data_IF_281394195558
#
_entry.id   IF_281394195558
#
_cell.length_a   1.000
_cell.length_b   1.000
_cell.length_c   1.000
_cell.angle_alpha   90.00
_cell.angle_beta   90.00
_cell.angle_gamma   90.00
#
_symmetry.space_group_name_H-M   'P 1'
#
loop_
_entity.id
_entity.type
_entity.pdbx_description
1 polymer ?
#
# COMPACT_ATOMS: atom_id res chain seq x y z
N UNK A 1 31.15 -10.01 -7.12
CA UNK A 1 30.38 -8.94 -7.99
C UNK A 1 29.75 -7.49 -6.51
N UNK A 2 30.83 -6.90 -6.24
CA UNK A 2 31.00 -5.68 -5.39
C UNK A 2 29.67 -4.45 -5.95
N UNK A 3 28.43 -4.33 -5.74
CA UNK A 3 27.71 -3.48 -5.87
C UNK A 3 28.21 -2.56 -5.07
N UNK A 4 28.67 -1.47 -5.60
CA UNK A 4 28.65 -0.10 -4.50
C UNK A 4 28.05 0.66 -4.99
N UNK A 5 26.86 1.50 -3.98
CA UNK A 5 26.13 2.24 -4.61
C UNK A 5 26.54 3.61 -3.22
N UNK A 6 27.00 4.52 -3.34
CA UNK A 6 27.08 5.51 -2.50
C UNK A 6 27.20 6.69 -3.58
N UNK A 7 25.31 7.11 -3.77
CA UNK A 7 25.42 8.17 -4.29
C UNK A 7 23.87 8.55 -4.05
N UNK A 8 23.40 10.09 -3.02
CA UNK A 8 21.52 10.09 -2.60
C UNK A 8 20.89 9.77 -4.25
N UNK A 9 20.31 8.96 -4.61
CA UNK A 9 19.35 8.95 -5.22
C UNK A 9 18.07 10.08 -5.08
N UNK A 10 18.57 10.99 -5.80
CA UNK A 10 17.25 12.12 -6.29
C UNK A 10 16.51 11.37 -7.23
N UNK A 11 15.36 11.33 -6.29
CA UNK A 11 14.05 10.89 -6.34
C UNK A 11 13.64 11.67 -7.61
N UNK A 12 13.30 11.02 -9.15
CA UNK A 12 12.38 11.92 -10.15
C UNK A 12 11.15 12.51 -9.68
N UNK A 13 11.28 13.81 -10.20
CA UNK A 13 9.84 14.59 -9.64
C UNK A 13 8.50 13.81 -9.90
N UNK A 14 7.34 13.89 -8.78
CA UNK A 14 6.31 13.19 -9.37
C UNK A 14 5.54 14.07 -10.61
N UNK A 15 5.07 13.50 -11.45
CA UNK A 15 3.99 13.81 -12.67
C UNK A 15 3.47 14.96 -12.31
N UNK A 16 2.84 16.04 -12.93
CA UNK A 16 2.35 16.90 -12.44
C UNK A 16 1.04 16.99 -12.75
N UNK A 17 0.03 16.03 -13.28
CA UNK A 17 -1.08 15.07 -12.88
C UNK A 17 -1.31 13.89 -12.82
N UNK A 18 -2.20 13.95 -12.29
CA UNK A 18 -2.80 12.49 -11.68
C UNK A 18 -3.25 11.32 -13.36
N UNK A 19 -2.60 10.22 -12.98
CA UNK A 19 -2.77 8.97 -14.08
C UNK A 19 -3.55 7.97 -13.58
N UNK A 20 -4.36 8.27 -14.34
CA UNK A 20 -5.80 7.11 -14.01
C UNK A 20 -5.54 5.15 -14.98
N UNK A 21 -5.99 4.64 -14.69
CA UNK A 21 -6.18 3.09 -15.82
C UNK A 21 -7.39 2.72 -15.51
N UNK A 22 -7.89 2.05 -16.86
CA UNK A 22 -9.22 1.34 -16.74
C UNK A 22 -8.57 0.05 -17.09
N UNK A 23 -9.41 -0.94 -16.14
CA UNK A 23 -8.64 -2.60 -16.48
C UNK A 23 -10.46 -2.90 -16.29
N UNK A 24 -10.70 -4.13 -17.79
CA UNK A 24 -11.85 -4.38 -17.42
C UNK A 24 -12.00 -6.12 -16.46
N UNK A 25 -12.93 -6.55 -16.69
CA UNK A 25 -13.10 -7.57 -14.71
C UNK A 25 -12.69 -8.66 -16.02
N UNK A 26 -13.39 -8.78 -17.36
CA UNK A 26 -12.87 -9.46 -18.53
C UNK A 26 -11.29 -10.38 -18.60
N UNK A 27 -10.30 -9.61 -18.11
CA UNK A 27 -8.96 -9.87 -18.62
C UNK A 27 -8.62 -10.66 -17.50
N UNK A 28 -9.17 -11.56 -16.64
CA UNK A 28 -8.86 -13.08 -16.38
C UNK A 28 -9.53 -13.76 -15.92
N UNK A 29 -10.92 -13.42 -17.20
CA UNK A 29 -12.01 -14.45 -17.24
C UNK A 29 -11.35 -15.76 -17.93
N UNK A 30 -10.79 -15.36 -19.01
CA UNK A 30 -9.90 -16.94 -19.66
C UNK A 30 -8.95 -17.38 -19.07
N UNK A 31 -8.95 -17.38 -18.03
CA UNK A 31 -7.88 -18.14 -16.59
C UNK A 31 -8.05 -18.73 -15.83
N UNK A 32 -8.33 -20.29 -16.15
CA UNK A 32 -8.82 -21.09 -14.87
C UNK A 32 -8.73 -21.08 -13.47
N UNK A 33 -6.92 -20.86 -13.23
CA UNK A 33 -6.68 -21.06 -11.92
C UNK A 33 -6.45 -19.77 -11.37
N UNK A 34 -6.63 -19.72 -9.81
CA UNK A 34 -6.23 -18.65 -9.32
C UNK A 34 -4.77 -18.06 -9.40
N UNK A 35 -3.87 -19.12 -9.03
CA UNK A 35 -3.19 -18.73 -8.64
C UNK A 35 -2.09 -18.16 -9.91
N UNK A 36 -2.23 -18.30 -11.49
CA UNK A 36 -2.24 -17.75 -12.48
C UNK A 36 -2.90 -16.74 -12.80
N UNK A 37 -4.46 -16.04 -12.24
CA UNK A 37 -5.11 -15.24 -12.19
C UNK A 37 -4.01 -14.25 -11.26
N UNK A 38 -3.72 -14.60 -9.96
CA UNK A 38 -2.58 -13.63 -9.35
C UNK A 38 -1.72 -13.13 -9.81
N UNK A 39 -0.72 -14.51 -10.70
CA UNK A 39 0.46 -13.51 -11.26
C UNK A 39 -0.19 -12.52 -12.15
N UNK A 40 -1.04 -12.91 -13.26
CA UNK A 40 -1.49 -11.56 -14.25
C UNK A 40 -2.20 -10.59 -13.63
N UNK A 41 -2.50 -10.58 -12.70
CA UNK A 41 -3.00 -9.23 -12.09
C UNK A 41 -1.62 -8.14 -10.85
N UNK A 42 -0.69 -9.88 -10.58
CA UNK A 42 0.14 -9.14 -10.26
C UNK A 42 1.45 -8.40 -10.91
N UNK A 43 1.62 -8.53 -12.13
CA UNK A 43 1.83 -8.32 -13.40
C UNK A 43 1.12 -6.48 -13.41
N UNK A 44 0.13 -6.65 -13.44
CA UNK A 44 -0.43 -4.89 -13.65
C UNK A 44 -0.15 -4.21 -12.57
N UNK A 45 -0.36 -4.97 -11.03
CA UNK A 45 0.27 -4.25 -10.02
C UNK A 45 1.35 -3.47 -10.02
N UNK A 46 2.19 -4.65 -10.59
CA UNK A 46 3.87 -3.95 -10.73
C UNK A 46 4.40 -2.89 -12.14
N UNK A 47 3.18 -2.83 -13.17
CA UNK A 47 3.29 -2.22 -14.33
C UNK A 47 2.99 -0.87 -13.56
N UNK A 48 1.62 -0.72 -13.06
CA UNK A 48 1.37 0.12 -12.65
C UNK A 48 2.14 1.32 -11.25
N UNK A 49 2.74 0.61 -10.65
CA UNK A 49 3.69 0.96 -9.70
C UNK A 49 4.80 1.10 -10.45
N UNK A 50 5.40 1.01 -11.47
CA UNK A 50 6.41 1.31 -12.28
C UNK A 50 6.44 2.19 -13.34
N UNK A 51 4.86 2.87 -13.77
CA UNK A 51 4.76 4.38 -14.21
C UNK A 51 3.96 4.95 -13.50
N UNK A 52 4.14 4.78 -12.46
CA UNK A 52 3.11 5.89 -10.78
C UNK A 52 2.00 5.99 -11.54
N UNK A 53 1.68 5.12 -12.07
CA UNK A 53 -0.44 5.30 -11.85
C UNK A 53 -0.97 5.75 -9.90
N UNK A 54 -1.84 6.22 -10.21
CA UNK A 54 -2.83 7.19 -9.06
C UNK A 54 -3.95 6.33 -8.48
N UNK A 55 -4.15 5.66 -9.94
CA UNK A 55 -5.76 5.19 -9.72
C UNK A 55 -5.82 3.73 -10.82
N UNK A 56 -6.15 2.79 -10.49
CA UNK A 56 -6.48 1.49 -11.12
C UNK A 56 -8.12 1.40 -11.32
N UNK A 57 -8.96 1.33 -12.21
CA UNK A 57 -10.52 1.57 -12.37
C UNK A 57 -10.96 0.11 -12.87
N UNK A 58 -11.41 -0.89 -11.70
CA UNK A 58 -11.92 -2.29 -12.68
C UNK A 58 -12.98 -1.58 -12.91
N UNK A 59 -13.86 -2.51 -14.30
CA UNK A 59 -14.79 -2.09 -15.07
C UNK A 59 -15.75 -3.32 -15.32
N UNK A 60 -16.57 -3.64 -15.23
CA UNK A 60 -17.27 -4.96 -16.32
C UNK A 60 -17.44 -4.07 -17.42
N UNK A 61 -17.38 -5.14 -18.06
CA UNK A 61 -16.91 -5.04 -20.21
C UNK A 61 -17.98 -5.92 -20.81
N UNK A 62 -18.66 -7.09 -20.04
CA UNK A 62 -19.20 -8.54 -20.85
C UNK A 62 -20.66 -8.09 -20.14
N UNK A 63 -21.62 -7.74 -20.96
CA UNK A 63 -23.05 -7.00 -20.89
C UNK A 63 -23.96 -8.42 -20.98
N UNK A 64 -24.08 -8.49 -19.72
CA UNK A 64 -24.88 -10.24 -19.06
C UNK A 64 -24.56 -11.34 -18.62
N UNK A 65 -23.13 -10.38 -18.34
CA UNK A 65 -22.43 -11.46 -17.53
C UNK A 65 -22.21 -11.31 -16.36
N UNK A 66 -22.03 -11.50 -14.88
CA UNK A 66 -21.99 -10.93 -13.80
C UNK A 66 -20.15 -11.31 -13.67
N UNK A 67 -19.77 -10.11 -13.53
CA UNK A 67 -18.35 -10.12 -13.65
C UNK A 67 -17.88 -9.82 -12.20
N UNK A 68 -18.91 -9.74 -11.20
CA UNK A 68 -18.51 -9.07 -9.86
C UNK A 68 -17.50 -9.94 -9.20
N UNK A 69 -17.18 -11.02 -9.45
CA UNK A 69 -16.35 -11.87 -8.71
C UNK A 69 -15.15 -11.68 -9.19
N UNK A 70 -14.93 -11.51 -10.28
CA UNK A 70 -13.16 -11.42 -11.22
C UNK A 70 -12.99 -9.57 -10.99
N UNK A 71 -13.82 -8.86 -11.02
CA UNK A 71 -13.37 -7.13 -10.68
C UNK A 71 -13.06 -7.31 -9.21
N UNK A 72 -13.91 -8.08 -8.02
CA UNK A 72 -13.40 -7.83 -6.48
C UNK A 72 -11.96 -9.02 -6.54
N UNK A 73 -11.87 -9.86 -7.18
CA UNK A 73 -10.46 -10.63 -7.20
C UNK A 73 -9.17 -9.02 -7.51
N UNK A 74 -9.28 -8.75 -8.67
CA UNK A 74 -8.88 -7.60 -9.41
C UNK A 74 -8.43 -6.59 -8.39
N UNK A 75 -9.67 -5.86 -8.01
CA UNK A 75 -9.81 -4.96 -6.46
C UNK A 75 -9.33 -5.38 -5.17
N UNK A 76 -8.99 -6.69 -5.35
CA UNK A 76 -8.57 -7.33 -3.73
C UNK A 76 -7.03 -7.25 -4.07
N UNK A 77 -6.30 -7.97 -4.92
CA UNK A 77 -5.08 -8.38 -5.02
C UNK A 77 -4.52 -7.26 -5.55
N UNK A 78 -4.89 -6.11 -6.24
CA UNK A 78 -4.34 -4.89 -6.33
C UNK A 78 -3.87 -4.24 -4.84
N UNK A 79 -5.16 -4.42 -3.87
CA UNK A 79 -5.10 -3.60 -2.95
C UNK A 79 -4.09 -4.07 -1.76
N UNK A 80 -3.97 -5.06 -1.88
CA UNK A 80 -3.21 -5.83 -1.52
C UNK A 80 -1.31 -5.87 -1.66
N UNK A 81 -1.41 -5.75 -2.96
CA UNK A 81 -0.31 -5.26 -3.43
C UNK A 81 0.48 -3.70 -3.08
N UNK A 82 -0.47 -2.93 -3.18
CA UNK A 82 -0.49 -1.61 -2.99
C UNK A 82 -0.07 -1.57 -1.14
N UNK A 83 -0.73 -1.89 -0.46
CA UNK A 83 -0.76 -1.64 1.18
C UNK A 83 0.58 -2.06 1.66
N UNK A 84 1.47 -1.77 2.34
CA UNK A 84 3.10 -1.92 2.89
C UNK A 84 2.54 -2.78 3.99
N UNK A 85 3.75 -3.61 3.67
CA UNK A 85 3.80 -5.16 4.41
C UNK A 85 3.38 -5.08 5.58
N UNK A 86 3.93 -4.25 6.66
CA UNK A 86 3.34 -4.09 8.30
C UNK A 86 1.87 -3.95 8.28
N UNK A 87 1.30 -3.30 7.54
CA UNK A 87 -0.26 -3.17 7.30
C UNK A 87 -1.17 -4.51 7.08
N UNK A 88 -0.55 -4.96 6.52
CA UNK A 88 -1.27 -6.05 5.57
C UNK A 88 -1.94 -7.13 6.48
N UNK A 89 -1.45 -7.57 7.68
CA UNK A 89 -1.97 -8.37 8.72
C UNK A 89 -2.71 -7.96 9.36
N UNK A 90 -3.13 -6.62 9.15
CA UNK A 90 -4.08 -5.64 10.04
C UNK A 90 -5.30 -5.58 8.85
N UNK A 91 -4.83 -4.93 7.71
CA UNK A 91 -5.74 -4.25 7.01
C UNK A 91 -6.71 -5.56 6.23
N UNK A 92 -5.95 -6.85 5.88
CA UNK A 92 -5.84 -8.09 5.44
C UNK A 92 -6.54 -9.31 6.09
N UNK A 93 -7.87 -9.72 6.44
CA UNK A 93 -7.67 -10.95 6.90
C UNK A 93 -7.41 -12.26 6.09
N UNK A 94 -8.05 -13.41 6.61
CA UNK A 94 -7.32 -14.55 5.87
C UNK A 94 -8.47 -14.28 4.79
N UNK A 95 -8.46 -13.98 3.70
CA UNK A 95 -9.14 -14.23 2.28
C UNK A 95 -8.72 -15.19 1.83
N UNK A 96 -10.17 -16.57 0.66
CA UNK A 96 -9.68 -16.76 -0.34
C UNK A 96 -8.98 -16.51 -1.50
N UNK A 97 -9.34 -15.22 -1.94
CA UNK A 97 -8.65 -14.19 -3.05
C UNK A 97 -6.82 -14.18 -3.10
N UNK A 98 -6.61 -14.27 -1.65
CA UNK A 98 -5.45 -14.15 -1.41
C UNK A 98 -4.42 -15.19 -0.60
N UNK A 99 -5.08 -16.66 -0.90
CA UNK A 99 -4.22 -17.96 -0.72
C UNK A 99 -3.00 -17.90 -1.95
N UNK A 100 -2.49 -17.25 -2.78
CA UNK A 100 -1.29 -17.06 -3.77
C UNK A 100 -0.88 -16.00 -3.51
N UNK A 101 -0.97 -15.39 -2.35
CA UNK A 101 -0.29 -14.22 -2.47
C UNK A 101 1.19 -14.06 -2.61
N UNK A 102 1.98 -15.11 -2.22
CA UNK A 102 3.18 -15.71 -2.58
C UNK A 102 4.03 -15.78 -3.39
N UNK A 103 3.28 -15.56 -5.22
CA UNK A 103 3.04 -15.28 -6.12
C UNK A 103 3.59 -13.98 -6.76
N UNK A 104 2.71 -13.31 -5.97
CA UNK A 104 2.78 -11.63 -6.34
C UNK A 104 4.51 -11.64 -6.45
N UNK A 105 4.88 -10.64 -7.76
CA UNK A 105 5.92 -9.75 -7.49
C UNK A 105 6.06 -8.61 -5.98
N UNK A 106 7.20 -8.03 -6.07
CA UNK A 106 7.08 -7.21 -5.01
C UNK A 106 7.16 -5.57 -6.00
N UNK A 107 6.51 -4.64 -5.74
CA UNK A 107 6.61 -3.42 -5.99
C UNK A 107 7.81 -2.96 -5.44
N UNK A 108 8.00 -2.72 -4.35
CA UNK A 108 9.03 -1.69 -3.50
C UNK A 108 8.68 -0.05 -3.82
N UNK A 109 7.75 0.15 -3.73
CA UNK A 109 7.39 1.67 -3.95
C UNK A 109 7.89 2.25 -2.65
N UNK A 110 7.95 3.68 -2.86
CA UNK A 110 8.68 4.26 -1.79
C UNK A 110 7.40 4.18 -0.25
N UNK A 111 6.38 3.83 -0.32
CA UNK A 111 5.42 3.88 0.66
C UNK A 111 5.59 2.16 1.42
N UNK A 112 6.67 1.30 1.00
CA UNK A 112 7.05 0.26 1.72
C UNK A 112 8.16 -0.14 2.29
N UNK A 113 8.84 0.75 3.23
CA UNK A 113 9.87 0.84 4.41
C UNK A 113 10.17 -0.54 4.32
N UNK A 114 11.46 -0.80 4.31
CA UNK A 114 11.98 -2.02 4.65
C UNK A 114 12.33 -2.46 6.15
N UNK A 115 12.48 -0.94 7.09
CA UNK A 115 12.72 -0.89 8.35
C UNK A 115 11.82 -0.61 9.07
N UNK A 116 11.60 -1.93 9.67
CA UNK A 116 10.68 -1.87 11.06
C UNK A 116 10.93 -1.29 12.86
N UNK A 117 12.45 -0.62 12.29
CA UNK A 117 12.68 0.12 13.92
C UNK A 117 12.79 1.81 13.81
N UNK A 118 12.19 1.93 15.20
CA UNK A 118 11.76 3.41 15.33
C UNK A 118 13.25 4.08 15.68
N UNK A 119 14.49 3.14 15.73
CA UNK A 119 15.98 4.44 15.54
C UNK A 119 16.48 4.73 14.60
N UNK A 120 15.23 4.12 12.65
CA UNK A 120 15.66 4.31 11.12
C UNK A 120 14.76 5.35 11.28
N UNK A 121 13.83 5.75 11.87
CA UNK A 121 13.05 7.16 11.00
C UNK A 121 13.55 7.94 11.19
N UNK A 122 13.62 8.36 10.26
CA UNK A 122 13.82 10.12 9.54
C UNK A 122 13.08 10.96 9.78
N UNK A 123 13.80 12.30 9.97
CA UNK A 123 12.85 13.59 9.95
C UNK A 123 12.11 13.50 8.76
N UNK A 124 11.22 14.03 8.73
CA UNK A 124 10.05 14.25 6.84
C UNK A 124 10.07 12.83 6.17
N UNK A 125 10.46 12.04 6.38
CA UNK A 125 9.53 10.68 6.36
C UNK A 125 8.21 10.63 6.36
N UNK A 126 7.80 10.17 5.38
CA UNK A 126 6.19 10.02 5.41
C UNK A 126 6.23 8.36 5.07
N UNK A 127 5.05 8.13 6.24
CA UNK A 127 4.69 6.60 6.31
C UNK A 127 3.14 6.56 5.95
N UNK A 128 2.51 5.64 5.30
CA UNK A 128 1.02 5.35 5.47
C UNK A 128 1.16 4.02 7.31
N UNK A 129 -0.20 4.67 7.85
CA UNK A 129 -0.25 3.78 9.15
C UNK A 129 -1.73 3.73 9.34
N UNK A 130 -1.94 3.19 10.16
CA UNK A 130 -3.28 2.96 10.92
C UNK A 130 -3.22 3.37 12.32
N UNK A 131 -4.75 4.21 12.71
CA UNK A 131 -4.93 4.81 14.19
C UNK A 131 -5.52 3.84 14.58
N UNK A 132 -4.35 3.04 15.93
CA UNK A 132 -4.14 2.07 16.81
C UNK A 132 -5.60 2.82 18.10
N UNK A 133 -5.53 3.71 18.25
CA UNK A 133 -6.09 4.62 19.17
C UNK A 133 -6.12 5.94 19.06
N UNK A 134 -6.84 6.50 20.10
CA UNK A 134 -7.37 8.14 20.02
C UNK A 134 -8.02 8.20 21.27
N UNK A 135 -7.20 9.21 21.90
CA UNK A 135 -7.31 9.91 23.04
C UNK A 135 -7.35 11.38 23.46
N UNK A 136 -8.79 11.85 23.76
CA UNK A 136 -8.45 13.56 23.63
C UNK A 136 -8.22 13.93 22.16
N UNK A 137 -7.59 15.01 22.03
CA UNK A 137 -7.06 15.54 20.70
C UNK A 137 -5.84 14.78 20.40
N UNK A 138 -5.61 13.72 20.40
CA UNK A 138 -4.17 13.04 20.08
C UNK A 138 -4.27 11.82 19.20
N UNK A 139 -4.03 11.33 18.62
CA UNK A 139 -4.32 9.81 17.87
C UNK A 139 -2.85 8.72 18.41
N UNK A 140 -2.85 7.70 18.56
CA UNK A 140 -1.68 7.10 18.05
C UNK A 140 -1.57 5.77 17.11
N UNK A 141 -0.72 6.29 15.83
CA UNK A 141 -0.92 5.69 14.57
C UNK A 141 0.50 4.50 14.03
N UNK A 142 0.03 3.62 14.06
CA UNK A 142 0.91 1.92 14.16
C UNK A 142 1.66 2.67 12.33
N UNK A 143 2.69 2.74 12.55
CA UNK A 143 3.63 3.11 11.39
C UNK A 143 4.76 2.27 10.62
N UNK A 144 3.95 0.96 11.25
CA UNK A 144 5.53 -0.34 11.15
C UNK A 144 6.79 0.01 11.75
N UNK A 145 6.41 0.46 13.07
CA UNK A 145 7.89 0.61 13.87
C UNK A 145 7.59 -0.75 15.16
N UNK A 146 8.36 -0.61 16.21
CA UNK A 146 7.88 -1.34 17.89
C UNK A 146 7.15 -0.42 18.16
N UNK A 147 7.04 0.28 17.53
CA UNK A 147 5.81 1.62 18.78
C UNK A 147 5.08 2.67 17.98
N UNK A 148 4.01 2.50 18.45
CA UNK A 148 2.97 3.38 17.07
C UNK A 148 3.45 5.26 17.73
N UNK A 149 3.46 5.64 16.56
CA UNK A 149 3.82 7.16 17.01
C UNK A 149 2.55 8.35 17.41
N UNK A 150 2.81 8.91 18.26
CA UNK A 150 2.15 9.91 18.47
C UNK A 150 2.10 10.77 17.34
N UNK A 151 0.08 11.40 17.05
CA UNK A 151 -0.14 12.34 16.14
C UNK A 151 -0.58 13.38 17.03
N UNK A 152 0.01 14.25 17.75
CA UNK A 152 -0.62 15.28 18.23
C UNK A 152 -1.87 16.35 17.29
N UNK A 153 -2.73 16.43 18.06
CA UNK A 153 -3.82 17.76 17.78
C UNK A 153 -5.01 16.88 16.71
N UNK A 154 -4.74 15.91 16.16
CA UNK A 154 -5.91 15.21 16.01
C UNK A 154 -6.59 13.78 16.87
N UNK A 155 -8.01 13.90 16.63
CA UNK A 155 -8.68 13.07 17.27
C UNK A 155 -8.93 11.77 16.03
N UNK A 156 -8.48 11.17 15.02
CA UNK A 156 -8.73 9.94 14.14
C UNK A 156 -9.82 8.91 14.48
N UNK A 157 -10.76 8.35 13.57
CA UNK A 157 -11.26 7.39 13.80
C UNK A 157 -10.51 6.44 13.70
N UNK A 158 -10.67 5.08 14.74
CA UNK A 158 -9.59 4.09 15.22
C UNK A 158 -9.92 3.18 13.68
N UNK A 159 -8.95 2.34 13.58
CA UNK A 159 -8.69 1.71 12.29
C UNK A 159 -8.90 2.19 11.10
N UNK A 160 -9.12 3.42 10.52
CA UNK A 160 -8.60 4.66 9.61
C UNK A 160 -6.79 4.06 9.32
N UNK A 161 -6.92 4.24 7.98
CA UNK A 161 -5.54 4.24 7.47
C UNK A 161 -5.14 6.11 7.06
N UNK A 162 -4.31 6.21 7.21
CA UNK A 162 -3.66 7.51 7.22
C UNK A 162 -2.29 7.39 6.90
N UNK A 163 -1.88 8.72 6.10
CA UNK A 163 -0.18 9.13 5.87
C UNK A 163 -0.10 10.35 6.88
N UNK A 164 1.15 9.93 7.15
CA UNK A 164 1.53 10.72 8.16
C UNK A 164 3.00 11.13 8.11
N UNK A 165 3.67 12.20 8.29
CA UNK A 165 5.07 12.64 8.31
C UNK A 165 5.11 12.87 9.49
N UNK A 166 6.81 11.99 9.51
CA UNK A 166 7.70 12.26 11.24
C UNK A 166 7.82 13.04 10.89
N UNK A 167 7.53 14.21 12.43
CA UNK A 167 8.25 15.05 12.91
C UNK A 167 9.02 15.11 14.04
N UNK A 168 9.33 14.51 14.66
CA UNK A 168 10.24 14.19 15.49
C UNK A 168 10.56 12.64 16.36
N UNK A 169 12.09 12.79 16.31
CA UNK A 169 12.85 11.19 16.57
C UNK A 169 12.69 11.12 18.58
N UNK A 170 13.21 9.98 18.26
CA UNK A 170 13.64 10.23 20.28
C UNK A 170 12.43 9.02 20.28
N UNK A 171 12.23 8.18 22.03
CA UNK A 171 11.88 7.32 22.78
C UNK A 171 10.57 7.67 23.33
N UNK A 172 9.55 8.57 22.49
CA UNK A 172 8.46 8.77 21.99
C UNK A 172 8.11 9.83 20.50
N UNK A 173 8.41 8.60 19.36
CA UNK A 173 8.56 10.04 18.08
C UNK A 173 7.20 10.36 18.18
N UNK A 174 7.13 11.54 17.29
CA UNK A 174 6.05 12.02 17.06
C UNK A 174 5.47 12.49 15.01
N UNK A 175 4.70 12.40 15.00
CA UNK A 175 4.25 12.72 13.45
C UNK A 175 3.10 13.89 13.29
N UNK A 176 2.73 14.41 12.14
CA UNK A 176 1.75 15.54 11.61
C UNK A 176 0.85 14.50 10.68
N UNK A 177 -0.16 14.84 10.29
CA UNK A 177 -0.69 14.14 9.05
C UNK A 177 -0.34 15.05 7.67
N UNK A 178 0.08 14.10 6.90
CA UNK A 178 0.18 14.69 5.59
C UNK A 178 -0.80 15.15 5.01
#
# INVERSE_FOLDING_TARGET
MKVNSRSGVVLPSRRSGELSIAIPASLVSDVPHLREKSLKIGLIGRAAAIFRVDEIIVFPDLFGVDQSRDANLIATILSYMETPQYLRKRLFKIKPELRYAGVLPPLRTPHHPLSDRTEHLTIGEYREGIVASSFKNRSLVDVGVERPVLVPNAQLPIKTRVTVRITKLGKRPKASLA
#
